data_IF_658675264336
#
_entry.id   IF_658675264336
#
_cell.length_a   1.000
_cell.length_b   1.000
_cell.length_c   1.000
_cell.angle_alpha   90.00
_cell.angle_beta   90.00
_cell.angle_gamma   90.00
#
_symmetry.space_group_name_H-M   'P 1'
#
loop_
_entity.id
_entity.type
_entity.pdbx_description
1 polymer ?
#
# COMPACT_ATOMS: atom_id res chain seq x y z
N UNK A 1 11.33 -16.05 -32.32
CA UNK A 1 10.99 -16.89 -31.27
C UNK A 1 12.03 -17.19 -30.31
N UNK A 2 13.48 -16.95 -30.40
CA UNK A 2 14.50 -16.63 -28.78
C UNK A 2 14.02 -15.16 -28.47
N UNK A 3 13.59 -13.94 -29.19
CA UNK A 3 13.56 -12.74 -28.82
C UNK A 3 12.45 -12.59 -27.78
N UNK A 4 11.72 -13.78 -28.25
CA UNK A 4 9.97 -13.90 -27.65
C UNK A 4 9.79 -14.68 -26.25
N UNK A 5 10.74 -15.95 -26.50
CA UNK A 5 11.09 -16.22 -24.91
C UNK A 5 11.73 -15.12 -24.11
N UNK A 6 12.78 -14.81 -24.21
CA UNK A 6 13.74 -13.82 -23.69
C UNK A 6 12.91 -12.48 -23.16
N UNK A 7 12.10 -12.10 -23.79
CA UNK A 7 10.80 -10.96 -23.50
C UNK A 7 9.95 -11.41 -22.36
N UNK A 8 9.38 -12.89 -22.63
CA UNK A 8 8.61 -13.31 -21.74
C UNK A 8 9.52 -13.93 -20.39
N UNK A 9 10.35 -14.11 -20.47
CA UNK A 9 11.13 -14.32 -19.11
C UNK A 9 11.68 -13.07 -18.61
N UNK A 10 12.13 -11.93 -19.19
CA UNK A 10 12.37 -10.51 -18.14
C UNK A 10 10.90 -10.29 -17.94
N UNK A 11 10.40 -10.24 -18.66
CA UNK A 11 8.76 -9.89 -18.20
C UNK A 11 8.37 -10.54 -16.57
N UNK A 12 8.16 -11.88 -16.67
CA UNK A 12 8.22 -13.01 -15.38
C UNK A 12 8.84 -12.60 -14.40
N UNK A 13 10.43 -11.97 -14.25
CA UNK A 13 11.02 -11.20 -13.44
C UNK A 13 10.92 -9.99 -13.21
N UNK A 14 10.79 -9.13 -14.20
CA UNK A 14 9.97 -7.53 -13.81
C UNK A 14 9.06 -7.47 -13.81
N UNK A 15 8.21 -8.41 -13.50
CA UNK A 15 6.57 -8.27 -12.45
C UNK A 15 6.29 -8.96 -11.56
N UNK A 16 6.89 -10.27 -11.60
CA UNK A 16 6.48 -11.08 -10.49
C UNK A 16 6.51 -10.98 -9.26
N UNK A 17 6.37 -9.31 -8.82
CA UNK A 17 6.91 -8.54 -7.86
C UNK A 17 6.19 -6.97 -7.72
N UNK A 18 5.58 -7.21 -8.30
CA UNK A 18 4.81 -5.93 -8.40
C UNK A 18 3.22 -5.80 -7.88
N UNK A 19 2.90 -5.13 -6.94
CA UNK A 19 1.61 -5.06 -6.49
C UNK A 19 0.69 -3.57 -6.84
N UNK A 20 0.16 -3.25 -7.30
CA UNK A 20 -0.89 -1.87 -7.51
C UNK A 20 -1.90 -1.94 -6.57
N UNK A 21 -2.13 -0.87 -5.66
CA UNK A 21 -2.87 -0.24 -5.11
C UNK A 21 -4.20 0.47 -5.31
N UNK A 22 -5.21 0.58 -5.10
CA UNK A 22 -6.20 1.44 -4.65
C UNK A 22 -6.25 1.42 -3.59
N UNK A 23 -6.85 2.87 -2.92
CA UNK A 23 -7.08 3.23 -1.54
C UNK A 23 -8.30 3.70 -1.35
N UNK A 24 -9.17 3.34 -0.28
CA UNK A 24 -10.00 4.52 -0.02
C UNK A 24 -10.05 5.02 1.50
N UNK A 25 -9.33 6.25 2.15
CA UNK A 25 -9.33 6.70 3.21
C UNK A 25 -10.54 7.42 3.57
N UNK A 26 -10.73 7.40 4.90
CA UNK A 26 -11.44 7.93 5.73
C UNK A 26 -10.62 8.74 6.85
N UNK A 27 -10.10 9.90 6.92
CA UNK A 27 -9.26 10.51 7.98
C UNK A 27 -10.55 11.53 8.82
N UNK A 28 -9.67 12.45 9.62
CA UNK A 28 -10.72 13.58 10.29
C UNK A 28 -11.58 12.50 11.09
N UNK A 29 -11.37 11.93 11.53
CA UNK A 29 -13.06 10.71 11.74
C UNK A 29 -13.70 10.85 13.29
N UNK A 30 -13.16 12.56 14.20
CA UNK A 30 -13.55 13.38 15.35
C UNK A 30 -13.54 14.04 14.84
N UNK A 31 -13.66 14.77 13.94
CA UNK A 31 -13.37 16.16 13.42
C UNK A 31 -15.16 16.57 13.00
N UNK A 32 -15.51 17.68 12.47
CA UNK A 32 -16.93 17.91 12.32
C UNK A 32 -17.03 17.99 11.00
N UNK A 33 -16.04 17.26 9.67
CA UNK A 33 -16.38 16.63 8.69
C UNK A 33 -15.23 15.65 8.34
N UNK A 34 -15.76 14.18 8.10
CA UNK A 34 -15.22 13.38 7.41
C UNK A 34 -14.36 13.18 6.20
N UNK A 35 -13.14 13.08 6.09
CA UNK A 35 -12.19 13.47 4.66
C UNK A 35 -12.05 12.31 3.98
N UNK A 36 -12.91 12.07 2.73
CA UNK A 36 -12.68 10.96 2.50
C UNK A 36 -11.95 11.14 0.92
N UNK A 37 -10.45 10.28 0.72
CA UNK A 37 -9.31 11.16 -0.08
C UNK A 37 -9.07 9.28 -0.82
N UNK A 38 -9.21 9.44 -2.17
CA UNK A 38 -8.60 8.42 -3.18
C UNK A 38 -7.22 8.26 -3.06
N UNK A 39 -6.81 7.40 -3.19
CA UNK A 39 -5.37 6.78 -3.42
C UNK A 39 -4.78 5.88 -4.76
N UNK A 40 -3.50 5.71 -5.09
CA UNK A 40 -2.91 4.75 -5.88
C UNK A 40 -1.85 4.94 -5.26
N UNK A 41 -1.63 3.39 -5.96
CA UNK A 41 0.05 3.47 -5.14
C UNK A 41 0.33 1.98 -6.19
N UNK A 42 1.64 1.80 -5.65
CA UNK A 42 2.26 0.68 -6.18
C UNK A 42 3.75 -0.22 -5.61
N UNK A 43 3.78 -1.43 -4.86
CA UNK A 43 5.09 -2.07 -4.40
C UNK A 43 5.79 -2.52 -4.92
N UNK A 44 6.90 -2.90 -4.89
CA UNK A 44 7.39 -4.07 -4.96
C UNK A 44 8.50 -5.09 -4.18
N UNK A 45 7.97 -6.05 -4.27
CA UNK A 45 8.43 -7.28 -3.44
C UNK A 45 9.73 -6.76 -2.93
N UNK A 46 10.50 -6.80 -1.79
CA UNK A 46 11.89 -6.83 -1.46
C UNK A 46 12.36 -8.02 -1.72
N UNK A 47 11.33 -8.66 -0.64
CA UNK A 47 11.21 -10.50 -0.31
C UNK A 47 9.52 -10.98 0.08
N UNK A 48 9.15 -11.84 -0.02
CA UNK A 48 7.89 -12.28 0.50
C UNK A 48 6.91 -12.09 1.75
N UNK A 49 8.03 -11.21 2.67
CA UNK A 49 7.18 -10.54 3.31
C UNK A 49 7.34 -9.21 3.49
N UNK A 50 7.79 -8.24 2.50
CA UNK A 50 8.40 -7.35 2.74
C UNK A 50 7.85 -6.53 1.68
N UNK A 51 7.30 -5.46 1.30
CA UNK A 51 7.18 -4.46 0.20
C UNK A 51 7.94 -3.00 0.07
N UNK A 52 8.56 -2.24 -0.84
CA UNK A 52 8.72 -0.91 -1.18
C UNK A 52 8.14 -0.61 -1.83
N UNK A 53 7.49 0.89 -1.72
CA UNK A 53 6.45 1.39 -2.61
C UNK A 53 6.32 2.67 -2.38
N UNK A 54 5.14 3.16 -3.67
CA UNK A 54 4.84 4.67 -3.07
C UNK A 54 3.07 4.34 -2.92
N UNK A 55 2.48 5.12 -2.07
CA UNK A 55 1.48 6.04 -2.20
C UNK A 55 0.92 7.15 -2.73
N UNK A 56 -0.26 7.67 -3.18
CA UNK A 56 -0.32 8.56 -3.37
C UNK A 56 -0.60 9.67 -2.00
N UNK A 57 -1.35 9.00 -1.14
CA UNK A 57 -1.89 9.60 -0.16
C UNK A 57 -0.65 9.47 0.74
N UNK A 58 0.22 8.67 0.57
CA UNK A 58 0.95 8.07 2.00
C UNK A 58 2.39 8.47 1.45
N UNK A 59 2.51 8.61 0.16
CA UNK A 59 3.85 8.98 -0.25
C UNK A 59 4.97 7.66 -0.31
N UNK A 60 6.53 7.41 -0.02
CA UNK A 60 7.13 6.21 -0.06
C UNK A 60 6.97 5.58 0.95
N UNK A 61 6.55 4.15 0.98
CA UNK A 61 5.85 3.13 1.89
C UNK A 61 7.04 1.99 2.05
N UNK A 62 6.85 1.35 2.90
CA UNK A 62 7.51 0.35 3.53
C UNK A 62 6.34 -0.51 3.93
N UNK A 63 6.10 -2.18 3.58
CA UNK A 63 5.25 -2.77 4.26
C UNK A 63 6.13 -4.19 4.65
N UNK A 64 5.70 -4.63 6.11
CA UNK A 64 6.30 -5.55 6.41
C UNK A 64 5.22 -7.01 6.96
N UNK A 65 4.74 -7.53 6.35
CA UNK A 65 3.86 -8.29 6.47
C UNK A 65 4.10 -9.55 7.33
N UNK A 66 3.51 -10.47 7.21
CA UNK A 66 3.32 -11.59 8.27
C UNK A 66 3.47 -11.63 9.55
N UNK A 67 3.21 -10.19 9.97
CA UNK A 67 2.94 -9.98 11.65
C UNK A 67 1.90 -11.06 12.14
N UNK A 68 1.93 -11.17 13.35
CA UNK A 68 0.83 -12.32 14.48
C UNK A 68 -0.27 -11.90 13.60
N UNK A 69 -1.41 -12.72 13.48
CA UNK A 69 -2.58 -12.71 13.02
C UNK A 69 -2.56 -12.13 11.63
N UNK A 70 -1.24 -12.28 10.90
CA UNK A 70 -1.67 -11.78 9.28
C UNK A 70 -2.20 -10.31 9.30
N UNK A 71 -1.01 -9.55 9.91
CA UNK A 71 -0.63 -8.30 10.11
C UNK A 71 -0.30 -7.94 9.20
N UNK A 72 -0.37 -6.90 8.68
CA UNK A 72 1.14 -5.54 7.90
C UNK A 72 1.43 -5.20 7.97
N UNK A 73 2.19 -4.44 8.78
CA UNK A 73 3.18 -3.21 9.47
C UNK A 73 3.48 -1.96 8.29
N UNK A 74 2.54 -0.66 8.37
CA UNK A 74 2.56 0.21 7.48
C UNK A 74 3.61 1.10 7.71
N UNK A 75 4.65 1.23 7.37
CA UNK A 75 5.68 2.88 7.31
C UNK A 75 5.27 3.61 6.08
N UNK A 76 5.28 5.03 5.80
CA UNK A 76 5.24 5.72 5.35
C UNK A 76 5.62 7.15 5.32
N UNK A 77 6.52 7.68 4.24
CA UNK A 77 6.88 9.01 4.32
C UNK A 77 6.19 9.51 3.48
N UNK A 78 6.13 11.10 3.45
CA UNK A 78 5.39 11.63 2.19
C UNK A 78 6.22 13.47 2.52
N UNK A 79 6.71 13.99 1.62
CA UNK A 79 7.16 15.03 0.99
C UNK A 79 5.66 15.64 0.39
N UNK A 80 5.47 17.20 0.49
CA UNK A 80 4.38 17.68 0.44
C UNK A 80 4.67 19.52 0.79
N UNK A 81 4.46 20.30 -0.47
CA UNK A 81 4.75 21.85 0.05
C UNK A 81 5.65 21.89 0.84
N UNK A 82 6.78 21.64 1.01
CA UNK A 82 7.63 21.98 2.30
C UNK A 82 7.75 20.77 3.52
N UNK A 83 6.71 20.03 3.49
CA UNK A 83 5.96 19.70 4.57
C UNK A 83 6.63 18.47 4.81
N UNK A 84 7.17 17.39 5.54
CA UNK A 84 7.11 16.13 5.61
C UNK A 84 6.02 15.58 6.64
N UNK A 85 5.61 14.58 6.42
CA UNK A 85 4.57 13.71 7.03
C UNK A 85 5.26 12.32 7.21
N UNK A 86 5.28 11.22 8.44
CA UNK A 86 5.29 10.16 8.93
C UNK A 86 4.10 9.69 8.68
N UNK A 87 4.14 8.15 8.49
CA UNK A 87 2.83 7.39 8.85
C UNK A 87 3.79 5.83 9.33
N UNK A 88 2.47 5.74 10.65
CA UNK A 88 2.76 4.42 10.98
C UNK A 88 1.42 4.03 11.01
N UNK A 89 1.30 2.27 10.58
CA UNK A 89 -0.04 1.87 10.30
C UNK A 89 -0.14 0.62 10.49
N UNK A 90 -1.51 -0.33 10.75
CA UNK A 90 -1.42 -1.90 10.72
C UNK A 90 -2.40 -1.88 9.52
N UNK A 91 -2.52 -2.93 8.56
CA UNK A 91 -3.14 -3.54 7.72
C UNK A 91 -3.36 -4.73 7.99
N UNK A 92 -4.97 -5.25 7.15
CA UNK A 92 -5.00 -6.64 7.41
C UNK A 92 -6.16 -6.92 6.00
N UNK A 93 -5.89 -7.95 5.53
CA UNK A 93 -6.12 -8.27 4.69
C UNK A 93 -7.15 -9.31 4.95
N UNK A 94 -8.69 -9.45 4.33
CA UNK A 94 -10.34 -10.06 4.82
C UNK A 94 -10.03 -10.99 3.83
N UNK A 95 -9.97 -10.66 2.60
CA UNK A 95 -10.18 -11.35 1.54
C UNK A 95 -8.99 -11.72 0.38
N UNK A 96 -8.55 -12.34 0.07
CA UNK A 96 -7.79 -12.88 -1.00
C UNK A 96 -8.28 -13.81 -2.02
N UNK A 97 -8.35 -13.31 -3.57
CA UNK A 97 -8.76 -14.24 -4.65
C UNK A 97 -7.26 -14.97 -5.05
N UNK A 98 -7.80 -15.82 -5.41
CA UNK A 98 -7.26 -17.28 -5.53
C UNK A 98 -6.68 -17.13 -7.60
N UNK A 99 -6.75 -15.99 -8.53
CA UNK A 99 -6.79 -15.72 -9.92
C UNK A 99 -4.98 -15.72 -10.24
N UNK A 100 -4.87 -15.98 -11.39
CA UNK A 100 -3.83 -15.93 -11.81
C UNK A 100 -3.09 -14.23 -11.87
N UNK A 101 -4.16 -13.45 -11.54
CA UNK A 101 -3.62 -11.86 -10.86
C UNK A 101 -4.16 -12.15 -9.30
N UNK A 102 -3.11 -11.99 -8.30
CA UNK A 102 -3.33 -12.34 -7.12
C UNK A 102 -4.24 -10.91 -6.71
N UNK A 103 -5.29 -11.08 -6.28
CA UNK A 103 -5.81 -9.78 -5.32
C UNK A 103 -6.86 -9.63 -4.05
N UNK A 104 -6.95 -8.66 -3.55
CA UNK A 104 -6.93 -8.80 -2.04
C UNK A 104 -7.18 -7.48 -2.11
N UNK A 105 -8.54 -7.78 -0.76
CA UNK A 105 -9.40 -6.54 -0.12
C UNK A 105 -8.87 -6.60 1.43
N UNK A 106 -8.88 -5.28 2.04
CA UNK A 106 -8.52 -5.19 3.19
C UNK A 106 -8.69 -4.06 3.88
N UNK A 107 -8.41 -3.99 4.99
CA UNK A 107 -8.20 -2.57 5.85
C UNK A 107 -6.89 -2.11 6.48
N UNK A 108 -6.72 -0.60 6.69
CA UNK A 108 -5.82 -0.40 7.63
C UNK A 108 -6.18 1.00 8.42
N UNK A 109 -5.07 0.66 9.15
CA UNK A 109 -5.39 2.07 10.13
C UNK A 109 -4.12 2.30 10.31
N UNK A 110 -4.19 4.04 10.03
CA UNK A 110 -2.99 4.59 9.76
C UNK A 110 -3.04 5.96 10.65
N UNK A 111 -1.88 5.79 11.28
CA UNK A 111 -1.95 7.18 12.05
C UNK A 111 -0.78 7.85 11.10
N UNK A 112 -0.99 8.98 11.03
CA UNK A 112 -0.06 10.12 10.26
C UNK A 112 0.35 11.41 11.69
N UNK A 113 1.44 12.09 11.23
CA UNK A 113 2.33 12.94 12.05
C UNK A 113 3.10 13.89 11.09
N UNK A 114 2.94 15.25 10.98
CA UNK A 114 4.01 15.82 10.75
C UNK A 114 3.77 17.29 11.29
N UNK A 115 3.96 18.50 10.57
CA UNK A 115 4.25 19.57 11.34
C UNK A 115 2.93 20.16 11.46
N UNK A 116 1.98 19.91 10.41
CA UNK A 116 0.32 20.98 10.41
C UNK A 116 -0.83 19.67 10.46
N UNK A 117 -0.28 18.48 10.83
CA UNK A 117 -1.11 16.95 10.77
C UNK A 117 -0.90 15.99 11.71
N UNK A 118 -2.21 15.97 12.27
CA UNK A 118 -2.14 14.76 13.23
C UNK A 118 -3.67 14.42 13.14
N UNK A 119 -3.56 12.77 12.84
CA UNK A 119 -5.15 12.26 12.34
C UNK A 119 -5.00 10.67 12.19
N UNK A 120 -5.74 10.34 12.56
CA UNK A 120 -5.80 8.21 12.34
C UNK A 120 -6.98 8.17 11.42
N UNK A 121 -6.58 7.38 10.78
CA UNK A 121 -7.39 7.58 9.35
C UNK A 121 -7.39 5.82 9.32
N UNK A 122 -9.16 5.21 8.65
CA UNK A 122 -8.91 3.89 8.26
C UNK A 122 -9.30 3.72 6.83
N UNK A 123 -9.11 3.03 6.34
CA UNK A 123 -8.63 2.57 4.73
C UNK A 123 -9.32 1.65 4.66
N UNK A 124 -9.46 1.30 3.58
CA UNK A 124 -10.42 0.28 2.76
C UNK A 124 -9.42 0.19 0.98
N UNK A 125 -8.91 -0.93 0.86
CA UNK A 125 -7.05 -1.08 0.12
C UNK A 125 -7.89 -2.22 -0.90
N UNK A 126 -7.54 -2.10 -1.47
CA UNK A 126 -8.31 -3.32 -2.95
C UNK A 126 -7.07 -3.40 -3.64
N UNK A 127 -6.15 -4.35 -3.87
CA UNK A 127 -4.72 -4.32 -3.79
C UNK A 127 -4.81 -5.61 -5.13
N UNK A 128 -3.78 -5.39 -6.21
CA UNK A 128 -3.78 -6.74 -7.24
C UNK A 128 -2.40 -6.81 -7.65
N UNK A 129 -1.76 -7.94 -8.25
CA UNK A 129 -0.74 -8.09 -8.85
C UNK A 129 0.01 -9.34 -9.69
N UNK A 130 1.36 -9.54 -9.82
CA UNK A 130 1.37 -10.99 -10.22
C UNK A 130 2.69 -11.29 -9.58
#
# INVERSE_FOLDING_TARGET
MKKLGILMLISSFAFSAITFNKTLTYGNISGEEVDVINGFGLDFDINDNMTLGFDSIYGMMIKAGNLPAGITLRLGVKESAGATTALTGLGYDWWTGSGKIKTSLGTSLDYRKGTDIEDTSISINLRWGF
#
